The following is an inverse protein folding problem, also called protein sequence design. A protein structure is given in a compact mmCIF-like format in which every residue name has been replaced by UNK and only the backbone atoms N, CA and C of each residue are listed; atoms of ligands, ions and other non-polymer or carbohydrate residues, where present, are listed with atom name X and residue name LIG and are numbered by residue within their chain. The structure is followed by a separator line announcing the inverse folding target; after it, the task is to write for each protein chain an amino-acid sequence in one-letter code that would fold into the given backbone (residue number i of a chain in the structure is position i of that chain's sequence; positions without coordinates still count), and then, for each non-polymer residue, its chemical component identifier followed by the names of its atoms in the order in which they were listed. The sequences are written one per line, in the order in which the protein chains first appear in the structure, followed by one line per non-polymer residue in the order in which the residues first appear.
data_IF_118967966093
#
_entry.id   IF_118967966093
#
_cell.length_a   1.000
_cell.length_b   1.000
_cell.length_c   1.000
_cell.angle_alpha   90.00
_cell.angle_beta   90.00
_cell.angle_gamma   90.00
#
_symmetry.space_group_name_H-M   'P 1'
#
loop_
_entity.id
_entity.type
_entity.pdbx_description
1 polymer ?
#
# COMPACT_ATOMS: atom_id res chain seq x y z
N UNK A 1 -12.27 -12.29 -11.87
CA UNK A 1 -11.28 -11.43 -12.29
C UNK A 1 -10.24 -10.80 -11.12
N UNK A 2 -9.24 -11.44 -11.59
CA UNK A 2 -7.71 -10.81 -10.81
C UNK A 2 -7.79 -9.52 -11.23
N UNK A 3 -7.16 -8.83 -9.88
CA UNK A 3 -7.03 -7.43 -9.89
C UNK A 3 -5.35 -7.19 -9.53
N UNK A 4 -4.85 -6.70 -10.09
CA UNK A 4 -3.15 -6.38 -9.39
C UNK A 4 -3.10 -4.79 -9.95
N UNK A 5 -2.56 -3.86 -8.75
CA UNK A 5 -2.26 -2.65 -9.38
C UNK A 5 -0.55 -2.19 -8.28
N UNK A 6 0.14 -2.81 -9.47
CA UNK A 6 1.60 -2.96 -8.97
C UNK A 6 2.15 -1.43 -8.31
N UNK A 7 3.15 -0.94 -7.56
CA UNK A 7 4.02 -0.18 -7.04
C UNK A 7 5.27 0.36 -7.98
N UNK A 8 5.77 -0.53 -8.64
CA UNK A 8 7.01 -0.10 -9.47
C UNK A 8 6.91 -1.43 -10.61
N UNK A 9 8.58 -1.36 -11.63
CA UNK A 9 8.85 -1.94 -12.31
C UNK A 9 8.85 -3.45 -11.91
N UNK A 10 9.24 -3.44 -11.45
CA UNK A 10 9.52 -4.80 -10.48
C UNK A 10 8.00 -5.72 -10.48
N UNK A 11 6.89 -5.41 -9.70
CA UNK A 11 6.22 -5.44 -9.66
C UNK A 11 4.71 -5.34 -10.96
N UNK A 12 5.07 -4.75 -11.75
CA UNK A 12 4.74 -4.55 -12.83
C UNK A 12 4.91 -5.57 -13.51
N UNK A 13 6.32 -6.13 -13.47
CA UNK A 13 6.92 -7.17 -14.77
C UNK A 13 6.40 -8.46 -13.92
N UNK A 14 6.17 -8.87 -12.61
CA UNK A 14 5.85 -9.68 -12.16
C UNK A 14 3.63 -10.26 -12.34
N UNK A 15 3.33 -8.91 -12.12
CA UNK A 15 1.80 -8.89 -12.46
C UNK A 15 1.13 -9.38 -14.17
N UNK A 16 2.59 -8.88 -15.06
CA UNK A 16 2.09 -9.28 -16.32
C UNK A 16 2.69 -11.09 -16.51
N UNK A 17 3.48 -11.22 -15.76
CA UNK A 17 3.76 -12.57 -15.68
C UNK A 17 2.41 -13.62 -15.41
N UNK A 18 2.24 -13.21 -14.24
CA UNK A 18 0.96 -13.73 -13.33
C UNK A 18 -0.47 -13.59 -14.68
N UNK A 19 -0.39 -13.03 -14.70
CA UNK A 19 -1.43 -12.09 -15.93
C UNK A 19 -1.20 -13.32 -17.37
N UNK A 20 0.10 -13.14 -17.94
CA UNK A 20 0.21 -14.83 -18.87
C UNK A 20 -0.29 -15.85 -18.59
N UNK A 21 0.12 -16.23 -17.10
CA UNK A 21 0.38 -17.74 -16.44
C UNK A 21 -1.32 -17.80 -16.14
N UNK A 22 -2.23 -17.04 -16.26
CA UNK A 22 -3.49 -17.64 -15.56
C UNK A 22 -4.10 -17.89 -16.93
N UNK A 23 -5.02 -19.10 -16.70
CA UNK A 23 -5.61 -20.26 -17.44
C UNK A 23 -6.85 -19.99 -17.05
N UNK A 24 -7.46 -19.42 -15.91
CA UNK A 24 -8.60 -20.33 -15.69
C UNK A 24 -9.66 -18.69 -14.68
N UNK A 25 -9.07 -17.57 -15.20
CA UNK A 25 -9.38 -16.23 -14.70
C UNK A 25 -8.45 -14.83 -15.97
N UNK A 26 -8.95 -14.15 -15.88
CA UNK A 26 -8.88 -12.56 -16.87
C UNK A 26 -7.91 -11.76 -15.52
N UNK A 27 -7.00 -11.26 -15.92
CA UNK A 27 -6.52 -10.35 -15.39
C UNK A 27 -6.43 -8.81 -15.25
N UNK A 28 -6.89 -8.02 -14.76
CA UNK A 28 -6.75 -6.68 -14.92
C UNK A 28 -5.87 -5.78 -14.02
N UNK A 29 -4.79 -5.49 -14.88
CA UNK A 29 -3.35 -4.45 -14.16
C UNK A 29 -3.70 -3.06 -14.59
N UNK A 30 -3.87 -2.68 -13.34
CA UNK A 30 -4.15 -1.06 -12.81
C UNK A 30 -2.64 -0.37 -13.18
N UNK A 31 -2.52 0.59 -14.17
CA UNK A 31 -1.23 0.89 -14.48
C UNK A 31 -1.48 2.74 -13.77
N UNK A 32 -0.32 3.09 -13.01
CA UNK A 32 0.05 4.67 -12.73
C UNK A 32 0.47 5.42 -14.48
N UNK A 33 0.24 6.09 -14.54
CA UNK A 33 0.69 7.08 -15.49
C UNK A 33 2.13 7.80 -15.40
N UNK A 34 2.40 8.27 -14.29
CA UNK A 34 3.16 8.49 -13.30
C UNK A 34 4.59 7.86 -13.56
N UNK A 35 5.91 8.63 -13.46
CA UNK A 35 6.91 7.52 -13.24
C UNK A 35 6.80 7.36 -11.51
N UNK A 36 7.21 6.34 -11.65
CA UNK A 36 7.76 5.51 -10.07
C UNK A 36 8.70 5.19 -9.70
N UNK A 37 9.55 5.53 -8.29
CA UNK A 37 10.63 4.73 -8.40
C UNK A 37 11.20 3.46 -7.84
N UNK A 38 11.92 2.28 -8.45
CA UNK A 38 12.12 1.21 -8.58
C UNK A 38 12.22 1.37 -6.71
N UNK A 39 11.35 -0.06 -6.07
CA UNK A 39 11.46 0.09 -4.77
C UNK A 39 12.82 -1.45 -4.76
N UNK A 40 13.35 -1.17 -3.77
CA UNK A 40 14.59 -2.30 -2.92
C UNK A 40 13.83 -3.71 -3.31
N UNK A 41 13.03 -4.04 -2.13
CA UNK A 41 12.18 -5.20 -2.00
C UNK A 41 11.42 -5.51 -2.60
N UNK A 42 11.13 -5.12 -3.61
CA UNK A 42 9.93 -5.47 -4.23
C UNK A 42 10.33 -6.67 -5.19
N UNK A 43 9.52 -7.75 -5.12
CA UNK A 43 9.34 -8.98 -5.51
C UNK A 43 7.98 -9.85 -5.92
N UNK A 44 8.39 -10.76 -7.22
CA UNK A 44 7.41 -11.41 -7.65
C UNK A 44 6.78 -12.42 -6.79
N UNK A 45 7.30 -13.04 -5.78
CA UNK A 45 6.68 -13.87 -4.62
C UNK A 45 5.76 -12.78 -4.09
N UNK A 46 6.04 -11.58 -3.70
CA UNK A 46 5.57 -10.90 -3.01
C UNK A 46 3.91 -10.65 -3.82
N UNK A 47 4.38 -9.94 -5.37
CA UNK A 47 3.11 -10.24 -5.45
C UNK A 47 2.25 -10.88 -6.35
N UNK A 48 2.99 -12.55 -6.45
CA UNK A 48 2.43 -13.63 -6.32
C UNK A 48 1.20 -13.73 -4.67
N UNK A 49 1.70 -13.23 -3.44
CA UNK A 49 0.63 -13.58 -2.50
C UNK A 49 -0.12 -12.62 -2.42
N UNK A 50 0.03 -11.39 -3.12
CA UNK A 50 -1.00 -10.54 -3.29
C UNK A 50 -0.52 -9.32 -2.17
N UNK A 51 0.09 -9.79 -0.93
CA UNK A 51 1.09 -8.49 -0.07
C UNK A 51 2.05 -8.94 0.13
N UNK A 52 2.59 -8.20 0.76
CA UNK A 52 4.23 -8.81 1.75
C UNK A 52 4.82 -7.30 2.47
N UNK A 53 5.66 -7.45 2.99
CA UNK A 53 6.54 -6.55 3.81
C UNK A 53 7.51 -6.14 2.86
N UNK A 54 7.36 -4.52 2.70
CA UNK A 54 8.26 -3.99 1.32
C UNK A 54 9.20 -2.88 1.94
N UNK A 55 8.98 -2.50 3.00
CA UNK A 55 9.93 -1.88 3.66
C UNK A 55 9.99 -2.15 5.62
N UNK A 56 11.05 -1.49 5.72
CA UNK A 56 10.85 -2.02 7.67
C UNK A 56 11.75 -0.84 7.73
N UNK A 57 11.71 -0.37 9.17
CA UNK A 57 11.68 0.47 9.36
C UNK A 57 13.30 0.42 10.70
N UNK A 58 13.49 1.55 11.05
CA UNK A 58 15.08 1.17 11.69
C UNK A 58 14.94 0.79 13.15
N UNK A 59 14.13 0.93 13.48
CA UNK A 59 14.02 -0.01 14.67
C UNK A 59 12.57 -0.92 14.78
N UNK A 60 12.03 -1.97 15.84
CA UNK A 60 11.23 -2.78 15.54
C UNK A 60 9.74 -1.77 15.22
N UNK A 61 9.17 -2.58 14.15
CA UNK A 61 7.56 -1.77 13.83
C UNK A 61 6.58 -1.54 14.94
N UNK A 62 5.97 -0.26 14.93
CA UNK A 62 4.69 -0.28 15.89
C UNK A 62 3.93 -0.20 15.27
N UNK A 63 3.61 0.56 14.22
CA UNK A 63 2.30 0.15 12.89
C UNK A 63 2.71 -0.12 11.91
N UNK A 64 2.07 -0.81 11.05
CA UNK A 64 1.83 -0.98 9.55
C UNK A 64 1.06 0.19 8.63
N UNK A 65 1.74 0.28 7.88
CA UNK A 65 0.92 1.30 6.40
C UNK A 65 1.07 0.12 5.44
N UNK A 66 -0.84 0.29 5.03
CA UNK A 66 -0.76 -1.11 3.89
C UNK A 66 -1.34 -0.16 2.61
N UNK A 67 -0.71 -0.64 1.50
CA UNK A 67 -0.64 0.44 0.06
C UNK A 67 -1.01 -0.33 -0.79
N UNK A 68 -1.34 -0.16 -1.90
CA UNK A 68 -1.53 -0.74 -3.36
C UNK A 68 -0.83 0.54 -4.12
N UNK A 69 -0.07 0.29 -5.61
CA UNK A 69 0.18 1.25 -6.72
C UNK A 69 1.17 2.48 -5.96
N UNK A 70 1.17 3.46 -6.19
CA UNK A 70 1.45 4.50 -6.21
C UNK A 70 1.92 5.11 -4.90
N UNK A 71 0.65 4.50 -3.77
CA UNK A 71 1.17 4.91 -2.93
C UNK A 71 1.82 3.96 -1.87
N UNK A 72 2.67 3.13 -1.99
CA UNK A 72 3.43 2.68 -1.35
C UNK A 72 4.67 3.13 -1.61
N UNK A 73 5.25 3.75 -2.50
CA UNK A 73 6.34 5.25 -2.12
C UNK A 73 6.10 6.05 -1.27
N UNK A 74 4.80 6.63 -1.57
CA UNK A 74 4.36 7.50 -0.79
C UNK A 74 4.50 7.45 0.94
N UNK A 75 3.86 5.98 1.23
CA UNK A 75 4.22 5.72 2.76
C UNK A 75 5.54 5.13 3.05
N UNK A 76 6.20 5.03 1.84
CA UNK A 76 7.83 4.91 2.23
C UNK A 76 8.95 5.79 3.03
N UNK A 77 7.94 6.94 2.08
CA UNK A 77 8.77 8.35 2.15
C UNK A 77 8.01 9.08 3.62
N UNK A 78 6.26 8.56 3.80
CA UNK A 78 6.07 8.80 5.30
C UNK A 78 6.70 8.71 6.13
N UNK A 79 6.72 6.71 6.15
CA UNK A 79 7.40 6.27 7.04
C UNK A 79 8.74 7.08 7.64
N UNK A 80 10.06 7.33 6.69
CA UNK A 80 10.93 8.09 6.97
C UNK A 80 10.60 9.37 7.99
N UNK A 81 9.66 10.06 7.97
CA UNK A 81 9.57 11.24 8.47
C UNK A 81 8.60 10.87 9.80
N UNK A 82 7.73 9.45 10.15
CA UNK A 82 7.54 9.13 11.22
C UNK A 82 8.21 8.57 12.10
N UNK A 83 9.76 7.64 11.45
CA UNK A 83 10.64 7.76 13.03
C UNK A 83 11.36 8.80 13.27
N UNK A 84 11.20 10.54 12.57
CA UNK A 84 11.68 11.50 13.38
C UNK A 84 10.68 11.57 15.01
N UNK A 85 9.52 10.71 14.91
CA UNK A 85 8.62 11.06 16.07
C UNK A 85 8.33 9.69 16.76
N UNK A 86 9.58 8.89 16.40
CA UNK A 86 9.93 7.09 17.19
C UNK A 86 8.35 6.57 16.79
N UNK A 87 7.59 7.07 15.91
CA UNK A 87 6.56 6.42 15.47
C UNK A 87 7.32 5.51 14.17
N UNK A 88 7.35 4.23 14.25
CA UNK A 88 7.74 3.38 13.38
C UNK A 88 7.46 2.62 12.65
N UNK A 89 6.57 2.54 11.32
CA UNK A 89 5.94 2.48 10.58
C UNK A 89 6.57 1.10 9.63
N UNK A 90 6.59 -0.13 9.28
CA UNK A 90 6.47 -0.96 8.75
C UNK A 90 5.08 -0.91 7.28
N UNK A 91 5.88 -0.77 5.93
CA UNK A 91 5.26 -0.63 4.88
C UNK A 91 5.28 -1.89 3.96
N UNK A 92 3.48 -2.14 3.99
CA UNK A 92 2.83 -3.54 3.50
C UNK A 92 2.65 -2.88 1.82
N UNK A 93 2.78 -3.73 0.62
CA UNK A 93 2.83 -3.48 -0.80
C UNK A 93 1.13 -4.58 -0.80
N UNK A 94 0.22 -4.06 -1.01
CA UNK A 94 -0.74 -5.06 -1.23
C UNK A 94 -1.56 -5.01 -2.49
N UNK A 95 -0.39 -5.17 -3.89
CA UNK A 95 -0.73 -5.42 -5.32
C UNK A 95 -2.05 -5.88 -5.41
N UNK A 96 -2.85 -6.71 -4.79
CA UNK A 96 -3.57 -7.83 -5.05
C UNK A 96 -4.51 -8.36 -4.21
N UNK A 97 -5.81 -7.54 -3.51
CA UNK A 97 -6.62 -7.85 -2.81
C UNK A 97 -7.05 -9.44 -2.98
N UNK A 98 -7.76 -9.98 -4.22
CA UNK A 98 -8.11 -11.23 -4.62
C UNK A 98 -6.96 -12.32 -4.18
N UNK A 99 -5.75 -11.95 -4.21
CA UNK A 99 -4.52 -13.29 -3.87
C UNK A 99 -4.42 -13.10 -2.48
N UNK A 100 -4.48 -12.48 -1.93
CA UNK A 100 -4.09 -12.06 -0.22
C UNK A 100 -5.45 -12.52 0.47
N UNK A 101 -6.44 -12.45 0.04
CA UNK A 101 -7.85 -12.95 0.50
C UNK A 101 -7.60 -14.35 0.50
N UNK A 102 -7.16 -15.15 0.19
CA UNK A 102 -7.68 -16.48 -0.33
C UNK A 102 -6.10 -17.45 0.30
N UNK A 103 -5.11 -16.98 0.69
CA UNK A 103 -4.32 -17.32 1.50
C UNK A 103 -4.39 -17.96 2.87
N UNK A 104 -3.77 -18.81 2.83
CA UNK A 104 -4.00 -19.38 4.78
C UNK A 104 -3.62 -18.41 5.57
N UNK A 105 -4.33 -18.75 6.99
CA UNK A 105 -4.23 -17.53 7.88
C UNK A 105 -3.05 -17.17 8.63
N UNK A 106 -2.27 -18.30 8.58
CA UNK A 106 -1.20 -17.99 8.70
C UNK A 106 0.20 -17.44 8.62
N UNK A 107 -0.27 -17.29 6.67
CA UNK A 107 0.34 -16.55 5.76
C UNK A 107 -0.06 -15.02 5.76
N UNK A 108 -1.26 -14.99 5.68
CA UNK A 108 -1.83 -13.51 6.40
C UNK A 108 -1.05 -12.63 7.37
N UNK A 109 -1.04 -13.61 8.73
CA UNK A 109 -0.87 -13.03 10.01
C UNK A 109 1.08 -12.67 10.12
N UNK A 110 1.58 -13.18 9.05
CA UNK A 110 3.12 -13.04 8.79
C UNK A 110 3.33 -11.94 7.82
N UNK A 111 2.20 -11.22 7.09
CA UNK A 111 2.49 -10.16 6.50
C UNK A 111 1.66 -9.12 7.21
N UNK A 112 0.35 -9.42 8.24
CA UNK A 112 -0.12 -8.23 8.96
C UNK A 112 -0.12 -8.87 10.26
N UNK A 113 1.00 -9.04 10.82
CA UNK A 113 1.49 -9.31 12.12
C UNK A 113 1.14 -8.10 13.18
N UNK A 114 1.31 -7.05 13.25
CA UNK A 114 0.78 -6.07 14.50
C UNK A 114 -1.01 -6.09 14.49
N UNK A 115 -1.26 -5.44 15.24
CA UNK A 115 -2.96 -5.73 15.74
C UNK A 115 -3.68 -5.07 14.99
N UNK A 116 -4.74 -4.89 14.77
CA UNK A 116 -5.69 -4.23 13.80
C UNK A 116 -5.79 -2.96 14.00
N UNK A 117 -5.71 -2.26 15.25
CA UNK A 117 -5.26 -0.92 15.90
C UNK A 117 -4.34 -0.29 15.72
N UNK A 118 -3.09 -0.97 15.33
CA UNK A 118 -1.95 -0.20 14.49
C UNK A 118 -1.50 -0.28 13.47
N UNK A 119 -2.73 -0.57 11.89
CA UNK A 119 -2.67 -0.35 10.87
C UNK A 119 -3.63 0.73 10.65
N UNK A 120 -2.80 1.13 9.25
CA UNK A 120 -3.53 2.32 8.45
C UNK A 120 -3.81 1.95 6.98
N UNK A 121 -4.38 2.17 6.47
CA UNK A 121 -4.43 2.10 5.12
C UNK A 121 -4.39 3.06 4.72
N UNK A 122 -3.59 3.15 3.17
CA UNK A 122 -3.37 4.60 2.41
C UNK A 122 -3.50 4.29 0.60
N UNK A 123 -4.81 4.86 0.15
CA UNK A 123 -5.53 4.47 -1.25
C UNK A 123 -5.90 6.05 -1.42
N UNK A 124 -5.01 6.13 -2.94
CA UNK A 124 -5.84 7.33 -3.21
C UNK A 124 -7.36 7.07 -4.65
N UNK A 125 -8.31 6.61 -3.41
CA UNK A 125 -9.10 5.79 -4.13
C UNK A 125 -10.25 5.70 -2.44
N UNK A 126 -11.52 4.84 -2.97
CA UNK A 126 -12.58 4.62 -1.74
C UNK A 126 -11.81 4.31 -0.17
N UNK A 127 -12.06 4.60 0.73
CA UNK A 127 -11.60 3.97 1.92
C UNK A 127 -12.46 2.55 2.44
N UNK A 128 -13.30 2.85 0.97
CA UNK A 128 -14.85 1.32 1.10
C UNK A 128 -13.66 0.18 1.06
N UNK A 129 -14.26 -0.50 2.33
CA UNK A 129 -13.70 -2.34 2.26
C UNK A 129 -12.70 -2.08 3.07
N UNK A 130 -11.19 -1.11 3.10
CA UNK A 130 -10.27 -0.98 4.15
C UNK A 130 -10.11 -1.56 5.36
N UNK A 131 -11.40 -0.78 5.91
CA UNK A 131 -11.91 -0.63 7.53
C UNK A 131 -11.76 -2.51 7.68
N UNK A 132 -11.73 -3.86 6.55
CA UNK A 132 -11.06 -4.86 7.27
C UNK A 132 -9.99 -5.65 7.02
N UNK A 133 -9.33 -4.42 7.25
CA UNK A 133 -7.62 -4.61 7.32
C UNK A 133 -7.12 -3.47 7.69
N UNK A 134 -7.75 -2.25 8.33
CA UNK A 134 -7.20 -1.59 8.49
C UNK A 134 -7.70 -1.02 9.84
N UNK A 135 -7.53 -0.06 11.03
CA UNK A 135 -8.60 0.47 11.57
C UNK A 135 -8.22 1.95 10.95
N UNK A 136 -7.67 2.43 11.02
CA UNK A 136 -7.54 3.87 10.39
C UNK A 136 -7.20 3.50 8.77
N UNK A 137 -8.09 4.46 7.79
CA UNK A 137 -8.14 4.42 6.44
C UNK A 137 -7.96 5.95 6.09
N UNK A 138 -6.75 6.12 5.51
CA UNK A 138 -6.48 7.52 4.35
C UNK A 138 -6.78 7.19 2.72
N UNK A 139 -8.32 7.69 2.31
CA UNK A 139 -8.69 7.79 1.02
C UNK A 139 -8.98 9.19 0.63
N UNK A 140 -9.99 8.84 -0.24
CA UNK A 140 -10.85 9.84 -1.26
C UNK A 140 -11.81 9.07 -1.31
N UNK A 141 -13.42 9.71 -0.68
CA UNK A 141 -14.44 9.26 -0.45
C UNK A 141 -15.38 10.58 -0.93
N UNK A 142 -14.40 11.49 -1.39
CA UNK A 142 -15.63 12.13 -2.82
C UNK A 142 -15.07 12.34 -4.40
N UNK A 143 -15.72 13.19 -5.22
CA UNK A 143 -15.37 13.39 -6.15
C UNK A 143 -13.61 13.40 -6.80
N UNK A 144 -13.28 13.13 -7.64
CA UNK A 144 -11.63 13.34 -8.04
C UNK A 144 -11.69 14.49 -8.35
N UNK A 145 -10.53 15.32 -8.99
CA UNK A 145 -10.20 16.63 -9.83
C UNK A 145 -9.30 16.18 -11.04
N UNK A 146 -9.28 17.40 -11.95
CA UNK A 146 -8.49 17.33 -12.90
C UNK A 146 -7.28 18.24 -12.66
N UNK A 147 -6.12 17.67 -12.61
CA UNK A 147 -4.88 18.87 -12.52
C UNK A 147 -3.63 17.97 -12.55
N UNK A 148 -2.85 18.28 -12.42
CA UNK A 148 -0.94 18.05 -12.62
C UNK A 148 -0.93 17.02 -11.11
N UNK A 149 -0.26 15.92 -11.10
CA UNK A 149 -0.21 14.72 -10.29
C UNK A 149 0.02 15.70 -8.94
N UNK A 150 1.09 16.34 -8.74
CA UNK A 150 1.66 17.42 -7.79
C UNK A 150 0.92 17.81 -7.01
N UNK A 151 -0.25 18.98 -7.83
CA UNK A 151 -1.53 19.80 -7.22
C UNK A 151 -2.47 18.54 -6.49
N UNK A 152 -2.76 17.52 -7.25
CA UNK A 152 -3.49 17.17 -6.65
C UNK A 152 -3.53 16.13 -5.66
N UNK A 153 -2.02 15.78 -5.61
CA UNK A 153 -1.36 15.00 -4.26
C UNK A 153 -1.34 16.19 -3.43
N UNK A 154 -1.14 17.21 -3.00
CA UNK A 154 -1.46 18.33 -2.04
C UNK A 154 -2.33 18.19 -1.96
N UNK A 155 -4.07 19.18 -2.80
CA UNK A 155 -4.90 18.53 -2.41
C UNK A 155 -5.82 17.75 -1.90
N UNK A 156 -5.24 16.95 -2.40
CA UNK A 156 -6.15 15.48 -1.39
C UNK A 156 -5.50 14.69 -0.10
N UNK A 157 -4.15 15.72 0.23
CA UNK A 157 -3.45 15.40 0.97
C UNK A 157 -2.35 14.13 1.00
N UNK A 158 -2.00 13.66 -0.17
CA UNK A 158 -1.17 12.41 -0.28
C UNK A 158 0.33 12.92 -0.41
N UNK A 159 1.01 13.66 -0.13
CA UNK A 159 2.31 14.12 0.09
C UNK A 159 2.64 13.76 1.28
N UNK A 160 4.37 12.78 1.14
CA UNK A 160 4.54 12.13 2.34
C UNK A 160 4.42 12.77 3.61
N UNK A 161 4.39 14.15 3.96
CA UNK A 161 4.67 14.78 4.94
C UNK A 161 3.21 15.26 5.54
N UNK A 162 1.81 15.28 4.53
CA UNK A 162 0.89 14.71 5.08
C UNK A 162 0.08 13.48 5.21
N UNK A 163 0.54 12.45 4.46
CA UNK A 163 -0.02 11.28 5.27
C UNK A 163 0.82 11.03 6.51
N UNK A 164 2.43 11.46 6.87
CA UNK A 164 2.78 11.40 7.98
C UNK A 164 1.83 12.13 9.31
N UNK A 165 1.73 13.42 9.14
CA UNK A 165 0.83 13.99 9.71
C UNK A 165 -0.31 13.45 10.25
N UNK A 166 -1.51 13.17 9.31
CA UNK A 166 -2.51 12.18 9.26
C UNK A 166 -2.06 10.92 10.55
N UNK A 167 -1.38 10.47 9.98
CA UNK A 167 -0.77 8.89 11.12
C UNK A 167 -0.96 9.79 12.38
N UNK A 168 0.27 10.58 12.65
CA UNK A 168 0.76 11.14 13.41
C UNK A 168 -0.06 11.43 14.46
N UNK A 169 -1.64 12.24 13.73
CA UNK A 169 -2.69 12.55 14.46
C UNK A 169 -3.68 11.09 15.25
N UNK A 170 -3.53 9.76 14.67
CA UNK A 170 -4.23 8.77 15.13
C UNK A 170 -3.41 8.08 16.21
N UNK A 171 -2.23 8.33 16.24
CA UNK A 171 -1.45 7.69 17.57
C UNK A 171 -1.24 8.82 18.90
N UNK A 172 -1.81 10.22 18.71
CA UNK A 172 -1.84 10.46 19.84
C UNK A 172 -2.55 10.26 21.27
N UNK A 173 -2.09 10.30 21.82
CA UNK A 173 -2.43 9.95 23.36
C UNK A 173 -3.10 11.39 24.10
#
# INVERSE_FOLDING_TARGET
LDVIRPADINETEAAWRLAVESKTRPTALILTRQNLPQLENSSFEGVQKGAYVVYTPSKKANIQLIATGSEVFLCIAASKILEEKEIYAEVVSMPSWNRFVILPPEEKEKVLHLPYDARVSVEMGSTFGWGGIAKYNIGIDEFGASGKAEDLLEHFGFTPIQIAGKISSFFKE
#
